data_IF_717373841837
#
_entry.id   IF_717373841837
#
_cell.length_a   1.000
_cell.length_b   1.000
_cell.length_c   1.000
_cell.angle_alpha   90.00
_cell.angle_beta   90.00
_cell.angle_gamma   90.00
#
_symmetry.space_group_name_H-M   'P 1'
#
loop_
_entity.id
_entity.type
_entity.pdbx_description
1 polymer ?
#
# COMPACT_ATOMS: atom_id res chain seq x y z
N UNK A 1 15.79 -15.11 -25.29
CA UNK A 1 14.83 -15.51 -25.30
C UNK A 1 14.04 -14.36 -24.74
N UNK A 2 13.08 -13.19 -25.84
CA UNK A 2 12.36 -12.29 -25.14
C UNK A 2 10.76 -12.03 -25.55
N UNK A 3 10.26 -12.40 -24.37
CA UNK A 3 9.04 -11.54 -24.32
C UNK A 3 7.87 -12.32 -24.17
N UNK A 4 7.26 -12.80 -23.84
CA UNK A 4 5.95 -13.48 -23.33
C UNK A 4 5.11 -12.42 -22.29
N UNK A 5 5.89 -11.24 -22.04
CA UNK A 5 5.19 -10.49 -21.63
C UNK A 5 4.03 -9.73 -21.81
N UNK A 6 3.33 -9.31 -20.88
CA UNK A 6 1.89 -8.93 -21.00
C UNK A 6 2.24 -7.56 -20.66
N UNK A 7 2.64 -6.70 -20.86
CA UNK A 7 2.59 -5.30 -20.25
C UNK A 7 1.54 -4.31 -19.91
N UNK A 8 0.46 -4.22 -21.25
CA UNK A 8 -0.04 -3.57 -21.60
C UNK A 8 -1.73 -3.97 -21.46
N UNK A 9 -3.02 -3.49 -20.13
CA UNK A 9 -3.46 -4.26 -19.68
C UNK A 9 -5.09 -4.61 -20.61
N UNK A 10 -4.83 -3.69 -22.15
CA UNK A 10 -5.43 -4.44 -23.15
C UNK A 10 -5.06 -5.65 -23.58
N UNK A 11 -3.84 -5.70 -23.43
CA UNK A 11 -2.72 -7.12 -24.52
C UNK A 11 -3.34 -8.01 -23.87
N UNK A 12 -3.31 -7.60 -22.18
CA UNK A 12 -3.90 -8.94 -20.83
C UNK A 12 -5.24 -8.93 -21.07
N UNK A 13 -6.38 -8.32 -21.16
CA UNK A 13 -7.63 -8.71 -21.35
C UNK A 13 -7.68 -9.38 -22.80
N UNK A 14 -7.36 -9.04 -23.92
CA UNK A 14 -7.42 -9.70 -24.88
C UNK A 14 -6.72 -11.53 -24.84
N UNK A 15 -5.68 -11.76 -24.39
CA UNK A 15 -5.14 -12.52 -23.82
C UNK A 15 -5.54 -13.46 -23.10
N UNK A 16 -6.56 -13.00 -22.03
CA UNK A 16 -7.17 -13.91 -21.03
C UNK A 16 -8.74 -14.00 -22.26
N UNK A 17 -9.23 -13.67 -22.62
CA UNK A 17 -10.23 -14.28 -24.00
C UNK A 17 -9.89 -15.13 -24.74
N UNK A 18 -8.62 -14.50 -25.09
CA UNK A 18 -8.40 -15.91 -26.31
C UNK A 18 -7.96 -16.91 -25.37
N UNK A 19 -7.58 -17.10 -24.06
CA UNK A 19 -7.34 -18.25 -23.08
C UNK A 19 -8.90 -18.98 -22.68
N UNK A 20 -9.64 -17.91 -22.69
CA UNK A 20 -11.61 -18.56 -22.20
C UNK A 20 -11.92 -19.14 -23.68
N UNK A 21 -11.57 -18.79 -24.60
CA UNK A 21 -12.11 -19.12 -25.83
C UNK A 21 -11.34 -20.87 -26.10
N UNK A 22 -10.24 -21.02 -25.84
CA UNK A 22 -9.43 -21.99 -26.04
C UNK A 22 -10.02 -23.25 -25.32
N UNK A 23 -9.81 -22.86 -23.68
CA UNK A 23 -10.36 -23.62 -22.58
C UNK A 23 -11.94 -24.25 -23.39
N UNK A 24 -13.36 -23.23 -23.30
CA UNK A 24 -14.40 -23.44 -24.14
C UNK A 24 -14.06 -24.27 -24.77
N UNK A 25 -13.80 -24.63 -26.23
CA UNK A 25 -12.69 -25.58 -27.60
C UNK A 25 -12.56 -26.82 -26.08
N UNK A 26 -11.62 -27.01 -25.90
CA UNK A 26 -11.26 -27.65 -25.35
C UNK A 26 -12.64 -28.41 -24.61
N UNK A 27 -12.74 -27.96 -23.70
CA UNK A 27 -14.32 -28.82 -22.76
C UNK A 27 -15.65 -29.11 -23.89
N UNK A 28 -15.59 -28.56 -24.85
CA UNK A 28 -16.42 -28.95 -26.13
C UNK A 28 -16.00 -30.32 -26.63
N UNK A 29 -14.74 -31.06 -26.83
CA UNK A 29 -14.31 -31.81 -27.26
C UNK A 29 -14.51 -32.61 -28.49
N UNK A 30 -15.35 -31.53 -29.57
CA UNK A 30 -15.42 -31.55 -30.90
C UNK A 30 -13.71 -31.83 -32.06
N UNK A 31 -12.41 -31.66 -31.00
CA UNK A 31 -11.03 -31.33 -31.57
C UNK A 31 -10.48 -32.80 -31.72
N UNK A 32 -10.00 -33.02 -33.28
CA UNK A 32 -9.14 -34.19 -33.39
C UNK A 32 -7.75 -33.85 -32.26
N UNK A 33 -7.47 -35.00 -32.16
CA UNK A 33 -5.95 -35.15 -31.60
C UNK A 33 -5.12 -33.67 -31.34
N UNK A 34 -4.54 -33.82 -32.18
CA UNK A 34 -3.76 -32.71 -33.12
C UNK A 34 -4.26 -31.52 -32.70
N UNK A 35 -5.45 -30.87 -33.16
CA UNK A 35 -6.06 -29.93 -32.81
C UNK A 35 -5.78 -29.69 -31.14
N UNK A 36 -6.53 -30.46 -30.22
CA UNK A 36 -6.63 -30.63 -29.09
C UNK A 36 -4.93 -30.27 -28.57
N UNK A 37 -3.93 -30.47 -28.98
CA UNK A 37 -2.78 -30.38 -28.72
C UNK A 37 -2.33 -28.78 -28.85
N UNK A 38 -2.75 -28.89 -29.95
CA UNK A 38 -2.11 -27.11 -30.20
C UNK A 38 -3.00 -26.11 -29.48
N UNK A 39 -4.22 -26.37 -29.48
CA UNK A 39 -4.94 -25.13 -28.18
C UNK A 39 -4.85 -25.74 -26.93
N UNK A 40 -4.33 -26.69 -26.55
CA UNK A 40 -3.16 -26.84 -24.84
C UNK A 40 -2.00 -26.46 -25.29
N UNK A 41 -1.39 -26.25 -26.09
CA UNK A 41 -0.13 -25.62 -25.94
C UNK A 41 0.14 -24.06 -25.73
N UNK A 42 -1.04 -23.57 -26.86
CA UNK A 42 -1.61 -22.03 -27.19
C UNK A 42 -1.67 -21.95 -26.21
N UNK A 43 -3.12 -22.39 -24.84
CA UNK A 43 -3.58 -22.45 -23.85
C UNK A 43 -2.49 -21.96 -22.59
N UNK A 44 -1.17 -22.99 -22.23
CA UNK A 44 -0.27 -22.65 -21.56
C UNK A 44 0.26 -21.61 -21.91
N UNK A 45 0.96 -20.95 -23.01
CA UNK A 45 1.54 -19.95 -23.02
C UNK A 45 0.50 -19.07 -22.76
N UNK A 46 -0.63 -18.24 -23.23
CA UNK A 46 -0.91 -17.79 -22.61
C UNK A 46 -1.06 -17.05 -21.45
N UNK A 47 -1.54 -18.53 -20.86
CA UNK A 47 -1.59 -18.38 -19.17
C UNK A 47 -0.23 -18.17 -18.46
N UNK A 48 0.90 -18.21 -18.97
CA UNK A 48 2.15 -17.92 -18.81
C UNK A 48 2.09 -16.40 -18.84
N UNK A 49 2.23 -15.95 -19.57
CA UNK A 49 1.92 -14.82 -20.25
C UNK A 49 1.10 -13.87 -19.23
N UNK A 50 0.19 -14.22 -18.64
CA UNK A 50 -1.30 -13.53 -17.78
C UNK A 50 -0.56 -13.48 -16.23
N UNK A 51 0.16 -14.54 -16.40
CA UNK A 51 1.29 -14.87 -14.73
C UNK A 51 1.92 -14.45 -14.61
N UNK A 52 2.84 -13.59 -15.40
CA UNK A 52 4.07 -12.74 -15.36
C UNK A 52 3.57 -11.10 -15.98
N UNK A 53 2.59 -11.10 -16.46
CA UNK A 53 1.82 -9.79 -16.35
C UNK A 53 1.64 -9.10 -15.29
N UNK A 54 0.78 -9.96 -14.31
CA UNK A 54 0.33 -9.96 -12.84
C UNK A 54 1.86 -9.88 -11.90
N UNK A 55 2.27 -10.51 -12.16
CA UNK A 55 3.61 -10.99 -11.55
C UNK A 55 4.21 -9.27 -11.53
N UNK A 56 4.71 -8.65 -12.98
CA UNK A 56 5.20 -7.59 -13.15
C UNK A 56 4.76 -6.25 -12.47
N UNK A 57 2.78 -6.80 -12.53
CA UNK A 57 1.64 -5.38 -12.09
C UNK A 57 1.76 -4.98 -10.84
N UNK A 58 2.64 -6.35 -9.72
CA UNK A 58 2.65 -6.30 -8.11
C UNK A 58 3.49 -5.77 -7.87
N UNK A 59 5.14 -6.07 -8.67
CA UNK A 59 5.90 -5.59 -8.66
C UNK A 59 6.11 -4.28 -8.22
N UNK A 60 5.40 -3.61 -9.56
CA UNK A 60 5.69 -2.06 -9.89
C UNK A 60 4.83 -1.53 -8.75
N UNK A 61 3.88 -2.09 -8.18
CA UNK A 61 2.77 -1.36 -7.05
C UNK A 61 3.63 -1.54 -5.73
N UNK A 62 4.91 -2.90 -5.70
CA UNK A 62 5.70 -2.86 -4.73
C UNK A 62 6.69 -1.85 -4.33
N UNK A 63 7.76 -1.66 -5.87
CA UNK A 63 8.10 -0.45 -5.65
C UNK A 63 7.47 1.15 -5.24
N UNK A 64 6.81 1.07 -6.22
CA UNK A 64 6.15 2.68 -5.60
C UNK A 64 5.62 2.42 -3.91
N UNK A 65 4.96 1.83 -3.70
CA UNK A 65 4.71 1.58 -2.13
C UNK A 65 5.83 1.81 -1.59
N UNK A 66 6.98 1.16 -1.48
CA UNK A 66 8.23 1.90 -0.74
C UNK A 66 8.54 2.87 -1.10
N UNK A 67 8.45 3.54 -2.18
CA UNK A 67 9.49 5.07 -2.95
C UNK A 67 8.09 5.87 -1.88
N UNK A 68 6.88 5.71 -1.44
CA UNK A 68 6.15 6.52 -1.07
C UNK A 68 6.15 6.62 0.64
N UNK A 69 7.35 5.62 1.23
CA UNK A 69 7.74 5.93 2.69
C UNK A 69 8.85 7.08 2.70
N UNK A 70 9.74 7.01 1.95
CA UNK A 70 10.52 7.99 1.95
C UNK A 70 10.11 9.67 1.57
N UNK A 71 8.76 9.58 1.74
CA UNK A 71 8.82 11.46 1.73
C UNK A 71 8.21 11.81 3.44
N UNK A 72 9.04 11.69 4.22
CA UNK A 72 8.94 12.16 5.41
C UNK A 72 7.80 12.93 5.61
N UNK A 73 6.73 12.85 6.37
CA UNK A 73 5.48 13.86 6.68
C UNK A 73 6.22 14.84 7.34
N UNK A 74 6.54 15.81 7.01
CA UNK A 74 6.70 17.47 7.63
C UNK A 74 5.08 17.33 8.16
N UNK A 75 5.09 17.88 9.53
CA UNK A 75 4.44 18.52 9.95
C UNK A 75 3.38 19.41 9.72
N UNK A 76 2.53 19.13 9.36
CA UNK A 76 1.96 20.27 8.32
C UNK A 76 1.57 21.27 9.80
N UNK A 77 2.47 21.55 9.90
CA UNK A 77 2.15 23.54 10.73
C UNK A 77 1.18 24.47 10.07
N UNK A 78 -0.11 23.79 10.59
CA UNK A 78 -1.01 25.24 10.20
C UNK A 78 -0.88 26.59 10.96
N UNK A 79 -0.11 27.30 10.60
CA UNK A 79 0.41 28.71 11.32
C UNK A 79 -0.81 29.44 11.15
N UNK A 80 -1.82 29.10 12.01
CA UNK A 80 -2.78 29.95 12.39
C UNK A 80 -2.60 31.21 13.07
N UNK A 81 -1.77 32.06 12.44
CA UNK A 81 -1.43 33.95 13.08
C UNK A 81 -2.91 34.30 12.33
N UNK A 82 -3.39 34.77 13.67
CA UNK A 82 -4.49 35.96 13.44
C UNK A 82 -3.79 36.84 14.11
N UNK A 83 -3.90 38.39 13.79
CA UNK A 83 -3.16 39.38 14.06
C UNK A 83 -3.61 40.20 15.24
N UNK A 84 -2.12 40.73 16.05
CA UNK A 84 -2.44 42.00 16.66
C UNK A 84 -3.38 42.16 17.83
N UNK A 85 -2.80 42.37 19.05
CA UNK A 85 -3.10 43.17 20.14
C UNK A 85 -1.39 43.69 21.01
N UNK A 86 -1.13 44.50 22.29
CA UNK A 86 -0.68 45.03 22.40
C UNK A 86 0.12 44.68 23.86
N UNK A 87 1.73 45.27 24.30
CA UNK A 87 2.61 45.39 25.32
C UNK A 87 2.10 45.57 26.32
N UNK A 88 2.03 45.12 27.46
CA UNK A 88 2.54 45.54 29.06
C UNK A 88 2.90 44.76 29.61
N UNK A 89 4.01 44.20 29.91
CA UNK A 89 5.08 44.66 31.28
C UNK A 89 5.05 43.87 32.35
N UNK A 90 5.69 43.85 33.33
CA UNK A 90 7.13 43.39 33.77
C UNK A 90 7.36 42.33 35.08
N UNK A 91 8.00 41.40 35.05
CA UNK A 91 8.66 40.93 35.89
C UNK A 91 9.36 41.48 36.95
N UNK A 92 9.05 41.16 38.09
CA UNK A 92 10.40 41.32 39.21
C UNK A 92 10.31 39.76 39.97
N UNK A 93 11.17 39.01 40.20
CA UNK A 93 12.25 38.35 41.54
C UNK A 93 11.52 38.00 42.58
N UNK A 94 12.15 36.62 43.13
CA UNK A 94 11.64 35.65 44.38
C UNK A 94 12.00 36.14 45.43
N UNK A 95 11.05 35.58 46.78
CA UNK A 95 10.61 35.73 48.27
C UNK A 95 10.26 34.54 48.77
N UNK A 96 10.71 34.12 49.87
CA UNK A 96 11.01 32.82 50.41
C UNK A 96 10.81 31.96 50.73
N UNK A 97 11.49 30.55 50.72
CA UNK A 97 10.67 29.08 51.73
C UNK A 97 11.11 29.36 52.85
N UNK A 98 9.26 28.94 53.54
CA UNK A 98 9.74 28.03 55.02
C UNK A 98 8.34 27.42 54.69
N UNK A 99 9.35 25.95 54.53
CA UNK A 99 8.33 24.76 55.41
C UNK A 99 9.03 25.02 57.00
N UNK A 100 7.99 24.24 57.67
CA UNK A 100 7.67 23.24 57.75
C UNK A 100 6.65 22.72 59.33
N UNK A 101 6.39 21.53 59.40
CA UNK A 101 5.57 21.09 60.32
C UNK A 101 3.76 20.90 60.62
N UNK A 102 3.76 19.21 60.71
CA UNK A 102 2.95 19.00 61.72
C UNK A 102 1.62 18.78 61.39
N UNK A 103 0.84 17.49 60.82
CA UNK A 103 0.15 16.42 62.12
C UNK A 103 0.05 15.34 61.45
N UNK A 104 0.59 14.19 61.56
CA UNK A 104 0.78 13.22 62.76
C UNK A 104 -0.96 12.01 62.57
N UNK A 105 -0.61 10.81 62.44
CA UNK A 105 -0.76 9.71 62.56
C UNK A 105 -2.54 9.66 61.89
N UNK A 106 -2.24 8.10 61.75
CA UNK A 106 -2.78 6.93 61.51
C UNK A 106 -4.30 6.93 60.69
N UNK A 107 -4.64 5.73 60.08
CA UNK A 107 -5.32 4.52 60.50
C UNK A 107 -5.80 3.73 59.21
N UNK A 108 -5.65 2.46 59.28
CA UNK A 108 -6.35 0.97 58.52
C UNK A 108 -6.58 1.35 56.76
N UNK A 109 -5.38 0.44 56.03
CA UNK A 109 -5.56 -0.85 56.27
C UNK A 109 -7.03 -1.42 56.60
N UNK A 110 -7.76 -1.53 55.64
CA UNK A 110 -8.80 -2.89 55.19
C UNK A 110 -8.62 -3.59 53.40
#
# INVERSE_FOLDING_TARGET
MSNDTIADPKQFEASLQALEAIVDQLEHGDLTLEASLEAFEQGVRLSRGCQQALEQAEQRVRILSEQTTEAEPEPFSVSGQPPGAPSSQPTPDPGPENDPSADASKLSHD
#
